data_IF_632264669694
#
_entry.id   IF_632264669694
#
_cell.length_a   1.000
_cell.length_b   1.000
_cell.length_c   1.000
_cell.angle_alpha   90.00
_cell.angle_beta   90.00
_cell.angle_gamma   90.00
#
_symmetry.space_group_name_H-M   'P 1'
#
loop_
_entity.id
_entity.type
_entity.pdbx_description
1 polymer ?
#
# COMPACT_ATOMS: atom_id res chain seq x y z
N UNK A 1 -48.66 -75.80 4.53
CA UNK A 1 -48.45 -74.73 5.17
C UNK A 1 -47.75 -74.15 3.78
N UNK A 2 -47.77 -73.19 3.56
CA UNK A 2 -47.18 -72.48 2.69
C UNK A 2 -46.58 -70.82 3.32
N UNK A 3 -45.67 -70.79 3.57
CA UNK A 3 -44.59 -69.36 4.36
C UNK A 3 -44.98 -68.73 2.71
N UNK A 4 -45.17 -67.20 2.72
CA UNK A 4 -45.11 -66.09 2.29
C UNK A 4 -44.32 -65.26 3.00
N UNK A 5 -42.58 -64.80 2.35
CA UNK A 5 -41.97 -64.41 3.17
C UNK A 5 -41.93 -62.74 2.40
N UNK A 6 -42.74 -62.04 2.28
CA UNK A 6 -42.96 -60.73 1.44
C UNK A 6 -41.31 -59.97 1.75
N UNK A 7 -40.75 -59.33 1.24
CA UNK A 7 -39.25 -59.01 1.86
C UNK A 7 -39.19 -57.28 1.07
N UNK A 8 -40.37 -56.83 1.78
CA UNK A 8 -40.06 -55.27 1.76
C UNK A 8 -38.68 -54.61 1.85
N UNK A 9 -37.83 -54.35 1.41
CA UNK A 9 -36.69 -53.63 0.79
C UNK A 9 -36.83 -52.10 0.96
N UNK A 10 -36.07 -51.57 2.22
CA UNK A 10 -36.47 -50.11 2.41
C UNK A 10 -35.36 -49.11 1.41
N UNK A 11 -35.41 -49.01 0.09
CA UNK A 11 -35.21 -48.23 -0.60
C UNK A 11 -35.27 -46.56 -0.71
N UNK A 12 -36.62 -46.17 -0.12
CA UNK A 12 -37.15 -44.92 0.24
C UNK A 12 -36.14 -44.19 0.85
N UNK A 13 -35.82 -44.59 2.07
CA UNK A 13 -35.78 -43.62 3.57
C UNK A 13 -34.04 -43.54 3.16
N UNK A 14 -33.40 -43.48 2.36
CA UNK A 14 -31.75 -43.41 2.50
C UNK A 14 -32.00 -42.20 1.05
N UNK A 15 -32.73 -41.98 0.28
CA UNK A 15 -32.86 -41.12 -0.45
C UNK A 15 -33.27 -39.87 0.26
N UNK A 16 -34.68 -39.99 1.06
CA UNK A 16 -34.88 -38.54 1.65
C UNK A 16 -33.95 -38.25 2.95
N UNK A 17 -32.94 -38.94 3.33
CA UNK A 17 -32.27 -38.62 4.66
C UNK A 17 -31.26 -37.79 3.59
N UNK A 18 -30.85 -37.84 2.44
CA UNK A 18 -29.67 -37.30 1.81
C UNK A 18 -30.14 -36.22 1.34
N UNK A 19 -31.48 -35.66 0.80
CA UNK A 19 -32.35 -34.82 0.45
C UNK A 19 -32.29 -33.64 1.71
N UNK A 20 -32.51 -34.13 2.78
CA UNK A 20 -32.82 -33.70 3.94
C UNK A 20 -31.66 -33.21 4.28
N UNK A 21 -30.51 -33.48 4.36
CA UNK A 21 -29.00 -33.36 4.82
C UNK A 21 -28.80 -32.50 3.74
N UNK A 22 -28.75 -32.10 1.94
CA UNK A 22 -28.17 -31.14 1.19
C UNK A 22 -29.36 -29.93 1.64
N UNK A 23 -30.91 -29.84 1.78
CA UNK A 23 -31.40 -28.76 2.30
C UNK A 23 -31.19 -28.15 3.90
N UNK A 24 -30.68 -28.90 4.67
CA UNK A 24 -30.27 -28.50 5.50
C UNK A 24 -28.78 -27.63 5.59
N UNK A 25 -27.71 -28.59 4.68
CA UNK A 25 -26.48 -27.34 4.61
C UNK A 25 -26.55 -26.37 3.26
N UNK A 26 -27.65 -25.84 2.45
CA UNK A 26 -27.57 -25.08 1.21
C UNK A 26 -28.50 -24.23 2.65
N UNK A 27 -29.49 -24.30 3.40
CA UNK A 27 -29.98 -23.08 4.09
C UNK A 27 -28.85 -22.56 5.12
N UNK A 28 -27.96 -22.85 5.61
CA UNK A 28 -26.68 -22.75 6.12
C UNK A 28 -25.77 -21.75 5.11
N UNK A 29 -25.44 -22.48 4.80
CA UNK A 29 -24.49 -21.64 3.63
C UNK A 29 -25.29 -20.04 3.30
N UNK A 30 -26.50 -20.47 2.66
CA UNK A 30 -27.50 -19.16 2.34
C UNK A 30 -27.78 -17.88 3.89
N UNK A 31 -27.60 -18.64 5.39
CA UNK A 31 -27.60 -17.89 6.13
C UNK A 31 -26.06 -17.25 6.29
N UNK A 32 -24.99 -17.82 6.11
CA UNK A 32 -23.84 -17.54 6.31
C UNK A 32 -23.62 -16.35 5.05
N UNK A 33 -23.97 -16.71 3.89
CA UNK A 33 -23.69 -15.89 2.75
C UNK A 33 -24.80 -14.18 2.75
N UNK A 34 -25.91 -14.58 3.89
CA UNK A 34 -27.00 -13.34 4.53
C UNK A 34 -26.15 -12.70 5.17
N UNK A 35 -25.15 -12.55 6.02
CA UNK A 35 -24.71 -12.43 7.01
C UNK A 35 -23.37 -11.89 6.77
N UNK A 36 -22.84 -12.82 5.74
CA UNK A 36 -21.13 -11.82 5.30
C UNK A 36 -21.95 -10.64 4.58
N UNK A 37 -23.01 -11.01 3.32
CA UNK A 37 -23.51 -9.85 2.67
C UNK A 37 -23.88 -8.30 2.88
N UNK A 38 -24.50 -8.89 4.58
CA UNK A 38 -24.85 -7.84 5.36
C UNK A 38 -23.73 -6.67 5.97
N UNK A 39 -23.01 -7.34 6.58
CA UNK A 39 -21.56 -7.26 6.90
C UNK A 39 -20.98 -6.35 5.83
N UNK A 40 -20.16 -6.47 4.69
CA UNK A 40 -19.26 -5.86 4.05
C UNK A 40 -20.35 -4.84 3.39
N UNK A 41 -21.55 -5.11 2.70
CA UNK A 41 -22.29 -3.88 2.60
C UNK A 41 -22.34 -2.61 3.50
N UNK A 42 -22.60 -3.04 5.10
CA UNK A 42 -22.58 -1.75 6.15
C UNK A 42 -21.05 -1.55 6.19
N UNK A 43 -20.10 -1.95 6.24
CA UNK A 43 -18.55 -1.51 5.65
C UNK A 43 -18.79 -0.52 4.77
N UNK A 44 -18.84 -1.34 3.40
CA UNK A 44 -18.69 -0.69 2.36
C UNK A 44 -20.03 0.94 2.21
N UNK A 45 -20.76 1.00 2.77
CA UNK A 45 -21.68 1.75 3.19
C UNK A 45 -21.25 3.21 3.94
N UNK A 46 -20.52 2.56 5.18
CA UNK A 46 -19.81 3.72 6.39
C UNK A 46 -18.94 4.07 5.03
N UNK A 47 -17.97 3.68 4.40
CA UNK A 47 -16.90 3.95 3.75
C UNK A 47 -17.43 5.12 2.74
N UNK A 48 -18.39 4.88 2.07
CA UNK A 48 -19.55 5.50 1.43
C UNK A 48 -19.50 6.86 1.97
N UNK A 49 -20.42 6.50 2.94
CA UNK A 49 -20.80 7.73 3.67
C UNK A 49 -19.65 8.57 4.24
N UNK A 50 -18.56 8.31 4.62
CA UNK A 50 -17.55 8.97 5.14
C UNK A 50 -16.57 9.72 3.96
N UNK A 51 -16.65 8.90 3.08
CA UNK A 51 -16.36 9.74 1.36
C UNK A 51 -17.34 11.12 0.99
N UNK A 52 -18.46 10.43 0.90
CA UNK A 52 -19.58 11.49 1.39
C UNK A 52 -19.43 12.97 1.54
N UNK A 53 -19.03 12.71 3.05
CA UNK A 53 -18.73 14.00 4.20
C UNK A 53 -17.54 14.64 3.98
N UNK A 54 -16.72 13.67 3.63
CA UNK A 54 -15.45 14.22 2.98
C UNK A 54 -14.89 15.11 1.47
N UNK A 55 -16.21 15.16 0.41
CA UNK A 55 -15.75 16.11 -1.15
C UNK A 55 -16.66 16.83 -0.90
N UNK A 56 -16.64 17.53 0.41
CA UNK A 56 -18.18 18.82 0.82
C UNK A 56 -17.66 19.69 1.41
N UNK A 57 -17.36 21.14 0.87
CA UNK A 57 -16.96 22.11 2.65
C UNK A 57 -17.92 22.60 3.07
N UNK A 58 -19.09 22.76 2.44
CA UNK A 58 -20.57 23.19 2.98
C UNK A 58 -21.47 21.40 3.00
N UNK A 59 -22.37 22.06 4.16
CA UNK A 59 -23.36 20.67 5.20
C UNK A 59 -24.55 20.79 3.88
N UNK A 60 -24.59 21.43 2.87
CA UNK A 60 -26.19 20.91 1.76
C UNK A 60 -25.25 20.32 0.61
N UNK A 61 -24.00 20.59 0.32
CA UNK A 61 -23.25 19.48 -0.35
C UNK A 61 -22.97 18.53 0.34
N UNK A 62 -22.49 18.57 1.34
CA UNK A 62 -22.65 17.53 1.71
C UNK A 62 -23.77 16.30 2.00
N UNK A 63 -24.52 16.73 2.29
CA UNK A 63 -25.97 15.89 2.33
C UNK A 63 -26.32 15.00 0.85
N UNK A 64 -26.19 16.12 0.00
CA UNK A 64 -26.38 15.55 -1.18
C UNK A 64 -25.24 14.67 -2.16
N UNK A 65 -23.88 14.61 -1.57
CA UNK A 65 -22.75 13.83 -1.72
C UNK A 65 -23.08 12.43 -0.97
N UNK A 66 -23.41 12.53 0.51
CA UNK A 66 -23.68 11.21 0.93
C UNK A 66 -24.89 10.47 0.47
N UNK A 67 -26.25 11.48 -0.01
CA UNK A 67 -27.40 10.92 -0.48
C UNK A 67 -27.20 9.88 -2.00
N UNK A 68 -26.28 10.60 -3.21
CA UNK A 68 -25.85 10.23 -4.07
C UNK A 68 -24.86 8.61 -4.18
N UNK A 69 -24.10 8.91 -2.77
CA UNK A 69 -23.05 7.56 -2.34
C UNK A 69 -23.89 6.40 -1.61
N UNK A 70 -24.86 6.74 -1.10
CA UNK A 70 -25.83 5.89 -0.31
C UNK A 70 -26.91 5.34 -1.65
N UNK A 71 -27.31 5.95 -2.70
CA UNK A 71 -28.01 5.58 -3.68
C UNK A 71 -27.26 4.63 -4.78
N UNK A 72 -25.51 5.12 -5.15
CA UNK A 72 -24.80 4.33 -5.76
C UNK A 72 -24.61 2.67 -5.24
N UNK A 73 -24.49 2.64 -4.08
CA UNK A 73 -23.96 1.51 -2.92
C UNK A 73 -25.25 0.62 -3.18
N UNK A 74 -26.59 0.90 -3.04
CA UNK A 74 -27.58 0.47 -3.03
C UNK A 74 -27.73 0.15 -4.76
N UNK A 75 -27.76 0.32 -5.57
CA UNK A 75 -27.71 0.60 -6.73
C UNK A 75 -26.79 -0.72 -7.51
N UNK A 76 -25.42 -0.49 -7.14
CA UNK A 76 -24.41 -1.23 -6.74
C UNK A 76 -25.21 -3.24 -6.61
N UNK A 77 -25.29 -3.02 -5.69
CA UNK A 77 -25.58 -4.62 -4.76
C UNK A 77 -27.28 -4.41 -5.21
N UNK A 78 -28.12 -4.21 -5.08
CA UNK A 78 -29.36 -4.24 -6.02
C UNK A 78 -29.66 -4.74 -7.20
N UNK A 79 -28.64 -4.31 -8.49
CA UNK A 79 -28.53 -4.41 -9.58
C UNK A 79 -28.51 -6.43 -9.58
N UNK A 80 -27.60 -6.37 -9.23
CA UNK A 80 -27.37 -8.10 -9.22
C UNK A 80 -28.27 -9.04 -9.07
N UNK A 81 -29.17 -8.51 -7.79
CA UNK A 81 -30.12 -9.22 -7.46
C UNK A 81 -31.54 -9.32 -9.01
N UNK A 82 -31.78 -7.82 -9.19
CA UNK A 82 -32.95 -7.55 -10.11
C UNK A 82 -32.54 -8.51 -11.63
N UNK A 83 -31.20 -8.33 -11.70
CA UNK A 83 -30.66 -8.80 -13.28
C UNK A 83 -31.31 -10.66 -13.55
N UNK A 84 -31.56 -10.51 -12.43
CA UNK A 84 -31.70 -12.47 -12.08
C UNK A 84 -33.21 -12.37 -13.09
N UNK A 85 -34.21 -11.66 -12.59
CA UNK A 85 -35.69 -11.48 -12.91
C UNK A 85 -35.72 -10.58 -14.41
N UNK A 86 -35.14 -9.76 -14.67
CA UNK A 86 -35.66 -9.30 -15.62
C UNK A 86 -35.63 -9.66 -17.48
N UNK A 87 -36.21 -8.67 -18.25
CA UNK A 87 -36.18 -9.54 -19.09
C UNK A 87 -34.65 -8.63 -20.03
N UNK A 88 -34.19 -9.25 -20.90
CA UNK A 88 -33.00 -8.99 -21.84
C UNK A 88 -32.36 -7.69 -22.13
N UNK A 89 -33.43 -7.02 -22.23
CA UNK A 89 -32.89 -5.47 -22.42
C UNK A 89 -32.52 -5.03 -21.10
N UNK A 90 -33.40 -5.28 -20.73
CA UNK A 90 -33.49 -4.44 -19.35
C UNK A 90 -32.55 -5.19 -18.06
N UNK A 91 -31.86 -6.36 -18.54
CA UNK A 91 -30.68 -6.55 -17.83
C UNK A 91 -29.42 -5.74 -18.50
N UNK A 92 -29.52 -5.18 -19.86
CA UNK A 92 -28.30 -4.86 -20.28
C UNK A 92 -28.39 -2.92 -19.62
N UNK A 93 -29.63 -2.59 -19.51
CA UNK A 93 -29.77 -1.48 -18.67
C UNK A 93 -29.13 -1.26 -17.39
N UNK A 94 -29.45 -2.24 -16.65
CA UNK A 94 -29.18 -2.83 -14.93
C UNK A 94 -27.50 -3.07 -15.16
N UNK A 95 -27.24 -3.77 -15.52
CA UNK A 95 -25.89 -3.50 -16.15
C UNK A 95 -24.47 -2.56 -16.51
N UNK A 96 -25.46 -1.79 -16.91
CA UNK A 96 -24.60 -0.36 -17.46
C UNK A 96 -24.63 0.68 -16.34
N UNK A 97 -26.38 0.42 -15.05
CA UNK A 97 -26.28 1.59 -14.13
C UNK A 97 -25.08 0.64 -13.04
N UNK A 98 -25.19 -0.82 -13.04
CA UNK A 98 -24.08 -1.09 -12.04
C UNK A 98 -22.80 -0.97 -11.93
N UNK A 99 -22.25 -1.11 -13.75
CA UNK A 99 -20.99 -0.55 -13.94
C UNK A 99 -20.45 0.98 -13.29
N UNK A 100 -21.47 1.74 -13.69
CA UNK A 100 -21.56 3.14 -13.16
C UNK A 100 -21.61 3.28 -11.75
N UNK A 101 -22.37 2.72 -10.97
CA UNK A 101 -22.65 2.56 -9.82
C UNK A 101 -21.07 1.93 -9.09
N UNK A 102 -20.73 1.18 -9.52
CA UNK A 102 -19.32 0.45 -9.01
C UNK A 102 -18.09 1.45 -9.27
N UNK A 103 -18.32 1.95 -10.45
CA UNK A 103 -17.24 3.31 -10.77
C UNK A 103 -17.19 4.46 -9.80
N UNK A 104 -18.49 4.74 -9.26
CA UNK A 104 -18.48 5.96 -8.17
C UNK A 104 -18.25 5.19 -6.80
N UNK A 105 -18.70 3.99 -6.16
CA UNK A 105 -18.25 3.63 -5.13
C UNK A 105 -16.57 3.11 -5.16
N UNK A 106 -15.91 2.55 -6.09
CA UNK A 106 -14.97 2.10 -5.94
C UNK A 106 -14.13 3.55 -5.82
N UNK A 107 -14.04 4.68 -6.18
CA UNK A 107 -13.49 5.72 -6.30
C UNK A 107 -13.93 5.87 -5.15
N UNK A 108 -14.76 6.77 -4.46
CA UNK A 108 -14.85 6.60 -3.10
C UNK A 108 -13.77 6.34 -1.76
N UNK A 109 -14.28 4.76 -1.98
CA UNK A 109 -13.77 4.29 -1.23
C UNK A 109 -11.87 4.04 -1.87
N UNK A 110 -11.49 4.24 -2.90
CA UNK A 110 -10.11 4.63 -3.20
C UNK A 110 -9.35 5.77 -2.35
N UNK A 111 -10.76 7.02 -2.58
CA UNK A 111 -10.17 8.30 -2.18
C UNK A 111 -10.13 8.48 -0.67
N UNK A 112 -10.74 7.59 0.30
CA UNK A 112 -11.12 7.46 1.66
C UNK A 112 -9.61 7.05 2.44
N UNK A 113 -9.61 5.60 1.49
CA UNK A 113 -8.09 4.70 1.77
C UNK A 113 -6.29 6.00 1.59
N UNK A 114 -6.99 6.52 0.75
CA UNK A 114 -5.38 6.77 0.37
C UNK A 114 -5.45 8.20 1.10
N UNK A 115 -6.88 8.78 1.55
CA UNK A 115 -6.44 9.93 2.91
C UNK A 115 -6.34 9.31 4.21
N UNK A 116 -6.36 7.69 4.39
CA UNK A 116 -6.12 7.10 5.61
C UNK A 116 -4.58 7.26 5.48
N UNK A 117 -4.32 6.48 4.21
CA UNK A 117 -2.70 6.21 4.59
C UNK A 117 -1.92 7.42 4.54
N UNK A 118 -2.49 8.82 4.19
CA UNK A 118 -1.70 9.83 4.05
C UNK A 118 -1.75 10.40 5.10
N UNK A 119 -3.07 10.14 6.34
CA UNK A 119 -3.00 10.62 7.47
C UNK A 119 -1.48 9.70 8.34
N UNK A 120 -2.36 8.70 8.34
CA UNK A 120 -1.08 7.65 8.52
C UNK A 120 0.57 7.90 8.46
N UNK A 121 0.40 8.36 7.14
CA UNK A 121 2.19 8.77 6.70
C UNK A 121 2.20 10.10 7.49
N UNK A 122 1.62 10.79 7.77
CA UNK A 122 1.78 12.47 8.63
C UNK A 122 2.15 12.39 10.05
N UNK A 123 1.33 11.29 10.45
CA UNK A 123 1.86 10.76 11.72
C UNK A 123 2.92 10.21 12.27
N UNK A 124 3.36 9.53 11.44
CA UNK A 124 5.08 8.83 10.78
C UNK A 124 5.65 9.86 11.41
N UNK A 125 5.21 11.19 9.87
CA UNK A 125 5.93 11.97 10.07
C UNK A 125 6.33 13.09 11.76
N UNK A 126 5.30 12.98 11.82
CA UNK A 126 4.76 13.55 13.21
C UNK A 126 6.05 12.96 14.67
N UNK A 127 6.33 12.07 14.54
CA UNK A 127 7.77 11.11 15.37
C UNK A 127 8.50 11.90 15.18
N UNK A 128 8.97 12.99 14.49
CA UNK A 128 10.30 13.64 14.56
C UNK A 128 10.25 14.80 14.58
N UNK A 129 11.01 15.28 15.72
CA UNK A 129 10.69 16.68 16.59
C UNK A 129 10.81 17.80 15.87
N UNK A 130 10.27 18.97 16.04
CA UNK A 130 10.39 20.21 15.25
C UNK A 130 11.17 20.90 15.68
N UNK A 131 12.70 20.83 14.91
CA UNK A 131 13.56 21.54 15.08
C UNK A 131 12.93 23.22 14.49
N UNK A 132 12.60 24.33 15.51
CA UNK A 132 12.19 25.50 15.25
C UNK A 132 13.38 26.09 14.95
N UNK A 133 13.73 26.77 13.64
CA UNK A 133 14.66 27.47 13.13
C UNK A 133 14.03 28.88 13.51
N UNK A 134 14.73 29.50 14.62
CA UNK A 134 14.29 30.94 14.23
C UNK A 134 14.01 31.25 13.20
N UNK A 135 12.87 32.45 12.92
CA UNK A 135 13.11 33.10 11.77
C UNK A 135 14.01 33.85 11.24
N UNK A 136 14.44 34.11 10.49
CA UNK A 136 15.46 35.03 10.09
C UNK A 136 15.16 36.24 10.18
N UNK A 137 15.50 36.92 11.38
CA UNK A 137 14.60 38.57 11.38
C UNK A 137 15.74 39.12 11.09
N UNK A 138 15.16 39.92 9.82
CA UNK A 138 16.08 40.32 9.09
C UNK A 138 17.13 42.05 9.85
N UNK A 139 16.67 42.23 10.98
CA UNK A 139 17.41 42.53 12.40
C UNK A 139 18.39 42.05 12.29
N UNK A 140 19.88 42.01 11.51
CA UNK A 140 21.24 41.80 11.60
C UNK A 140 21.65 42.85 13.03
N UNK A 141 21.26 42.06 14.46
CA UNK A 141 22.10 42.83 15.61
C UNK A 141 23.48 42.23 15.58
N UNK A 142 24.11 43.51 14.63
CA UNK A 142 25.58 43.74 14.78
C UNK A 142 25.57 44.17 12.74
N UNK A 143 26.55 44.82 12.50
CA UNK A 143 27.46 45.40 11.23
C UNK A 143 27.24 44.11 10.77
N UNK A 144 27.22 43.86 8.92
CA UNK A 144 27.21 43.05 8.00
C UNK A 144 28.50 42.51 7.95
N UNK A 145 29.08 41.22 7.95
CA UNK A 145 30.52 40.71 7.61
C UNK A 145 31.25 41.36 6.55
N UNK A 146 30.55 41.66 5.36
CA UNK A 146 30.82 42.18 4.21
C UNK A 146 31.29 43.81 4.37
N UNK A 147 30.38 44.83 5.22
CA UNK A 147 30.71 45.89 5.91
C UNK A 147 32.09 45.58 6.79
N UNK A 148 31.96 44.79 7.59
CA UNK A 148 33.23 44.81 8.71
C UNK A 148 34.56 44.47 7.16
N UNK A 149 34.24 43.57 6.88
CA UNK A 149 35.81 43.47 6.14
C UNK A 149 36.10 44.65 5.37
N UNK A 150 35.38 45.42 5.25
CA UNK A 150 35.64 46.45 3.85
C UNK A 150 36.40 48.00 4.58
N UNK A 151 35.86 48.07 6.46
CA UNK A 151 36.53 48.58 7.19
C UNK A 151 37.93 48.35 7.57
N UNK A 152 38.13 46.71 8.28
CA UNK A 152 39.53 46.43 7.99
C UNK A 152 40.37 46.40 6.90
N UNK A 153 39.91 46.09 5.82
CA UNK A 153 40.57 46.82 4.87
C UNK A 153 40.88 48.28 4.92
N UNK A 154 40.44 49.45 4.87
CA UNK A 154 40.51 50.22 5.31
C UNK A 154 41.64 51.13 5.91
N UNK A 155 41.27 50.60 7.06
CA UNK A 155 42.06 51.16 8.79
C UNK A 155 43.38 49.92 8.24
N UNK A 156 43.08 48.59 7.95
CA UNK A 156 44.57 48.43 7.66
C UNK A 156 45.52 48.80 6.24
N UNK A 157 44.85 49.30 5.30
CA UNK A 157 45.75 50.71 4.41
C UNK A 157 46.27 51.80 4.82
N UNK A 158 44.99 52.51 5.64
CA UNK A 158 45.93 53.54 6.74
C UNK A 158 47.40 53.12 7.69
N UNK A 159 47.02 52.03 8.37
CA UNK A 159 48.22 51.78 9.27
C UNK A 159 49.46 51.34 8.29
N UNK A 160 49.10 50.59 7.27
CA UNK A 160 50.29 50.84 5.71
C UNK A 160 51.15 52.53 5.47
N UNK A 161 50.31 52.78 5.41
CA UNK A 161 50.23 54.64 4.83
C UNK A 161 50.79 54.90 6.40
N UNK A 162 51.14 54.52 7.65
CA UNK A 162 51.44 55.91 8.84
C UNK A 162 52.69 54.73 9.13
N UNK A 163 52.57 53.70 8.82
CA UNK A 163 54.12 52.87 8.93
C UNK A 163 55.42 52.87 7.26
N UNK A 164 54.90 53.14 6.38
CA UNK A 164 55.78 53.29 5.10
C UNK A 164 56.55 54.93 5.41
N UNK A 165 56.18 55.89 6.61
CA UNK A 165 56.84 57.09 6.49
C UNK A 165 57.77 56.78 7.64
N UNK A 166 59.47 57.33 6.64
CA UNK A 166 60.29 57.61 7.78
C UNK A 166 60.26 58.42 8.47
N UNK A 167 60.83 59.02 9.24
CA UNK A 167 60.32 60.00 10.36
C UNK A 167 61.91 60.12 11.49
N UNK A 168 62.03 61.40 10.59
CA UNK A 168 63.67 62.12 10.85
C UNK A 168 63.77 62.84 12.46
N UNK A 169 62.55 62.51 13.36
CA UNK A 169 62.96 63.52 14.60
C UNK A 169 61.69 63.39 15.12
N UNK A 170 61.54 63.39 16.47
CA UNK A 170 60.57 63.12 17.70
C UNK A 170 59.29 62.30 16.83
N UNK A 171 58.91 61.13 16.63
CA UNK A 171 58.16 60.63 15.81
C UNK A 171 56.68 60.31 16.71
N UNK A 172 56.61 60.81 18.28
CA UNK A 172 55.87 60.60 18.94
C UNK A 172 54.16 60.33 18.66
N UNK A 173 53.66 61.36 17.68
CA UNK A 173 52.24 61.63 17.10
C UNK A 173 51.84 60.26 15.96
N UNK A 174 53.58 60.08 14.97
CA UNK A 174 53.47 58.94 14.11
C UNK A 174 53.07 57.31 14.99
N UNK A 175 53.71 57.58 16.31
CA UNK A 175 53.78 56.15 17.30
C UNK A 175 52.03 56.04 17.90
N UNK A 176 51.86 57.47 18.62
CA UNK A 176 50.30 57.18 19.12
C UNK A 176 49.14 57.41 18.13
N UNK A 177 49.06 57.51 16.26
CA UNK A 177 48.62 56.87 15.69
C UNK A 177 48.74 55.10 15.43
N UNK A 178 50.03 55.14 15.44
CA UNK A 178 49.86 53.54 15.18
C UNK A 178 49.27 52.62 15.90
N UNK A 179 49.38 53.27 17.09
CA UNK A 179 48.77 52.27 18.30
C UNK A 179 47.48 52.85 17.85
N UNK A 180 46.70 53.62 17.83
CA UNK A 180 45.09 53.68 17.41
C UNK A 180 44.67 53.13 16.43
N UNK A 181 44.99 52.98 15.06
CA UNK A 181 44.88 52.28 13.88
C UNK A 181 45.27 51.02 14.86
N UNK A 182 45.90 50.21 15.22
CA UNK A 182 46.42 48.97 15.41
C UNK A 182 45.17 48.27 16.27
N UNK A 183 45.13 49.09 17.58
CA UNK A 183 43.75 49.17 18.56
C UNK A 183 42.06 48.78 17.40
N UNK A 184 42.35 49.96 16.87
CA UNK A 184 40.77 49.65 15.98
C UNK A 184 41.48 48.44 15.43
N UNK A 185 42.27 48.13 14.30
CA UNK A 185 42.16 46.52 13.77
C UNK A 185 41.69 45.55 14.16
N UNK A 186 42.46 45.78 15.74
CA UNK A 186 42.55 44.77 16.56
C UNK A 186 40.40 44.23 17.14
N UNK A 187 40.48 45.55 17.09
CA UNK A 187 38.66 45.81 17.82
C UNK A 187 37.63 45.10 16.11
N UNK A 188 38.42 45.30 14.87
CA UNK A 188 37.14 44.76 14.27
C UNK A 188 37.57 43.84 13.74
N UNK A 189 38.83 43.01 14.04
CA UNK A 189 39.43 41.74 13.71
C UNK A 189 38.39 40.57 14.93
N UNK A 190 37.88 41.10 15.74
CA UNK A 190 37.32 40.71 16.92
C UNK A 190 35.68 40.29 16.38
N UNK A 191 35.15 41.67 16.13
CA UNK A 191 33.55 41.85 15.51
C UNK A 191 33.43 41.05 14.14
N UNK A 192 35.02 40.68 13.50
CA UNK A 192 34.40 40.00 12.26
C UNK A 192 34.63 38.26 12.72
N UNK A 193 35.00 38.39 13.70
CA UNK A 193 35.27 36.45 14.89
C UNK A 193 33.93 36.43 15.08
N UNK A 194 33.34 37.50 16.16
CA UNK A 194 32.07 37.54 16.41
C UNK A 194 30.90 37.27 15.21
N UNK A 195 31.24 37.83 14.36
CA UNK A 195 30.23 37.83 12.94
C UNK A 195 30.30 36.36 11.93
N UNK A 196 31.57 35.70 12.24
CA UNK A 196 31.74 34.70 11.72
C UNK A 196 30.71 33.29 12.69
N UNK A 197 31.02 33.57 13.65
CA UNK A 197 30.61 32.38 14.64
C UNK A 197 29.63 33.09 14.27
N UNK A 198 28.11 33.95 14.54
CA UNK A 198 27.13 33.64 14.61
C UNK A 198 26.38 33.22 12.94
N UNK A 199 27.18 33.34 11.97
CA UNK A 199 26.96 32.94 10.80
C UNK A 199 26.93 31.26 10.72
N UNK A 200 28.06 30.73 11.37
CA UNK A 200 28.11 29.42 11.39
C UNK A 200 26.92 28.58 12.42
N UNK A 201 26.81 29.34 13.01
CA UNK A 201 25.49 28.96 14.40
C UNK A 201 24.03 29.00 13.79
N UNK A 202 24.12 29.76 13.17
CA UNK A 202 22.76 29.42 11.40
C UNK A 202 22.87 28.96 10.97
N UNK A 203 24.22 28.52 9.79
CA UNK A 203 24.37 27.72 8.91
C UNK A 203 24.32 26.26 9.44
N UNK A 204 24.53 25.85 10.81
CA UNK A 204 24.25 24.54 11.98
C UNK A 204 22.98 24.82 12.37
N UNK A 205 22.27 25.72 12.63
CA UNK A 205 20.85 24.94 12.31
C UNK A 205 19.92 25.00 11.83
N UNK A 206 20.21 25.77 10.42
CA UNK A 206 19.53 25.33 8.98
C UNK A 206 19.86 24.12 8.28
N UNK A 207 21.15 23.12 8.94
CA UNK A 207 21.47 21.94 8.31
C UNK A 207 20.72 20.97 9.28
N UNK A 208 20.69 21.36 11.04
CA UNK A 208 19.80 20.51 11.61
C UNK A 208 18.12 20.15 11.16
N UNK A 209 17.60 21.25 10.32
CA UNK A 209 16.42 21.86 10.10
C UNK A 209 16.35 21.07 9.22
N UNK A 210 17.16 20.89 7.74
CA UNK A 210 17.28 20.00 6.71
C UNK A 210 17.02 18.76 6.67
N UNK A 211 17.69 18.32 8.30
CA UNK A 211 18.12 17.00 8.46
C UNK A 211 16.93 16.57 8.73
N UNK A 212 16.06 17.44 9.66
CA UNK A 212 14.67 17.13 10.31
C UNK A 212 13.65 16.54 9.36
N UNK A 213 14.19 17.63 8.34
CA UNK A 213 13.08 17.33 7.47
C UNK A 213 13.02 16.12 6.55
N UNK A 214 14.17 16.22 6.11
CA UNK A 214 14.38 14.44 5.61
C UNK A 214 14.20 13.31 6.03
N UNK A 215 14.35 13.48 7.31
CA UNK A 215 13.75 12.56 8.27
C UNK A 215 12.76 12.33 8.29
N UNK A 216 11.84 13.55 8.20
CA UNK A 216 10.20 13.38 8.45
C UNK A 216 9.70 12.64 6.84
N UNK A 217 10.35 13.11 5.74
CA UNK A 217 9.80 12.98 4.53
C UNK A 217 10.32 11.17 4.61
N UNK A 218 11.75 10.63 4.82
CA UNK A 218 11.67 9.27 5.31
C UNK A 218 10.81 8.54 5.84
N UNK A 219 10.54 9.21 6.97
CA UNK A 219 9.16 8.35 8.26
C UNK A 219 7.64 8.52 7.35
N UNK A 220 7.13 9.59 6.63
CA UNK A 220 6.26 9.22 5.21
C UNK A 220 6.21 8.33 4.47
N UNK A 221 7.06 8.14 4.01
CA UNK A 221 7.17 6.71 2.98
C UNK A 221 7.25 5.18 3.45
N UNK A 222 6.53 4.65 2.51
CA UNK A 222 5.83 3.57 3.60
C UNK A 222 7.36 2.26 3.14
N UNK A 223 7.81 1.96 3.66
CA UNK A 223 9.18 1.02 3.37
C UNK A 223 8.39 -0.46 2.52
N UNK A 224 7.36 -0.88 2.51
CA UNK A 224 6.82 -1.53 1.77
C UNK A 224 6.61 -1.21 0.24
N UNK A 225 6.23 0.01 0.18
CA UNK A 225 5.61 0.32 -1.00
C UNK A 225 6.93 1.09 -2.11
N UNK A 226 7.67 1.86 -0.85
CA UNK A 226 9.00 1.90 -1.72
C UNK A 226 10.30 0.71 -2.51
N UNK A 227 10.05 -0.48 -1.91
CA UNK A 227 10.41 -1.85 -2.21
C UNK A 227 10.16 -1.99 -3.65
N UNK A 228 9.06 -2.06 -3.70
CA UNK A 228 7.57 -2.71 -4.35
C UNK A 228 7.78 -1.85 -6.09
N UNK A 229 7.72 -0.26 -5.47
CA UNK A 229 7.80 0.96 -6.43
C UNK A 229 9.06 0.93 -7.26
N UNK A 230 10.08 0.59 -6.57
CA UNK A 230 11.63 0.25 -7.60
C UNK A 230 11.50 -0.91 -8.08
N UNK A 231 10.91 -2.24 -7.80
CA UNK A 231 10.94 -3.70 -8.77
C UNK A 231 10.26 -3.86 -9.52
N UNK A 232 8.83 -2.57 -9.99
CA UNK A 232 7.86 -2.48 -10.62
C UNK A 232 8.00 -0.94 -11.86
N UNK A 233 8.78 -0.56 -11.52
CA UNK A 233 9.13 0.78 -12.06
C UNK A 233 8.39 1.85 -12.18
N UNK A 234 7.49 1.75 -11.21
CA UNK A 234 6.04 2.57 -10.92
C UNK A 234 6.50 3.22 -9.85
N UNK A 235 5.77 4.78 -9.68
CA UNK A 235 5.73 5.88 -8.29
C UNK A 235 5.12 4.86 -7.19
N UNK A 236 5.90 5.37 -6.25
CA UNK A 236 4.80 5.15 -4.83
C UNK A 236 3.39 5.79 -4.79
N UNK A 237 3.44 6.40 -5.12
CA UNK A 237 1.74 7.00 -5.45
C UNK A 237 0.80 6.02 -6.41
N UNK A 238 1.62 5.79 -7.29
CA UNK A 238 0.65 5.09 -8.11
C UNK A 238 0.85 3.31 -7.90
N UNK A 239 1.81 3.23 -6.81
CA UNK A 239 1.74 1.50 -6.26
C UNK A 239 0.44 1.46 -4.93
N UNK A 240 0.13 2.80 -4.04
CA UNK A 240 -0.62 2.75 -2.89
C UNK A 240 -1.90 3.02 -3.76
N UNK A 241 -2.08 3.54 -4.91
CA UNK A 241 -3.53 3.71 -5.08
C UNK A 241 -3.93 2.47 -5.68
N UNK A 242 -3.02 1.84 -6.60
CA UNK A 242 -3.57 0.07 -6.97
C UNK A 242 -3.66 -0.45 -5.77
N UNK A 243 -2.78 -0.54 -4.97
CA UNK A 243 -3.10 -1.50 -3.67
C UNK A 243 -4.42 -1.08 -2.92
N UNK A 244 -4.63 0.21 -2.60
CA UNK A 244 -5.80 0.58 -2.21
C UNK A 244 -7.33 -0.09 -3.53
N UNK A 245 -7.19 0.49 -4.53
CA UNK A 245 -8.06 -0.30 -5.57
C UNK A 245 -8.46 -1.65 -5.23
N UNK A 246 -6.93 -2.58 -5.25
CA UNK A 246 -7.70 -3.90 -5.20
C UNK A 246 -8.04 -4.14 -3.87
N UNK A 247 -7.53 -3.67 -2.50
CA UNK A 247 -8.04 -3.88 -1.34
C UNK A 247 -9.71 -3.51 -1.40
N UNK A 248 -10.20 -2.80 -2.07
CA UNK A 248 -11.51 -2.10 -2.46
C UNK A 248 -12.05 -3.23 -3.61
N UNK A 249 -11.69 -3.43 -4.56
CA UNK A 249 -12.50 -4.87 -5.35
C UNK A 249 -12.47 -5.97 -4.55
N UNK A 250 -11.85 -6.67 -3.91
CA UNK A 250 -11.55 -7.61 -3.13
C UNK A 250 -12.53 -7.36 -2.24
N UNK A 251 -12.99 -6.45 -1.32
CA UNK A 251 -13.81 -6.21 -0.47
C UNK A 251 -15.49 -6.17 -1.31
N UNK A 252 -15.83 -5.42 -2.45
CA UNK A 252 -16.48 -4.79 -3.14
C UNK A 252 -17.15 -6.17 -4.02
N UNK A 253 -16.19 -7.43 -4.27
CA UNK A 253 -16.04 -8.40 -5.20
C UNK A 253 -16.73 -9.56 -3.89
N UNK A 254 -16.16 -9.83 -2.98
CA UNK A 254 -16.99 -10.52 -1.22
C UNK A 254 -18.25 -10.20 -1.54
N UNK A 255 -18.34 -8.56 -1.19
CA UNK A 255 -20.52 -8.37 -0.92
C UNK A 255 -20.78 -8.71 -2.19
N UNK A 256 -20.32 -8.67 -3.47
CA UNK A 256 -21.53 -9.34 -4.60
C UNK A 256 -21.23 -10.64 -4.57
N UNK A 257 -19.90 -11.39 -3.99
CA UNK A 257 -20.33 -12.66 -4.26
C UNK A 257 -21.27 -13.48 -3.14
N UNK A 258 -21.07 -12.68 -1.69
CA UNK A 258 -22.10 -12.84 -1.05
C UNK A 258 -23.69 -12.67 -1.68
N UNK A 259 -23.84 -11.66 -2.06
CA UNK A 259 -25.39 -11.75 -2.40
C UNK A 259 -25.80 -12.58 -3.63
N UNK A 260 -24.84 -12.50 -4.34
CA UNK A 260 -25.27 -13.51 -5.75
C UNK A 260 -25.69 -15.11 -4.90
N UNK A 261 -24.96 -15.50 -4.05
CA UNK A 261 -25.54 -16.61 -3.47
C UNK A 261 -26.18 -16.81 -2.11
N UNK A 262 -26.44 -15.92 -1.83
CA UNK A 262 -27.63 -15.79 -0.76
C UNK A 262 -28.90 -15.74 -1.06
N UNK A 263 -29.14 -15.09 -2.77
CA UNK A 263 -30.76 -15.24 -2.97
C UNK A 263 -30.66 -16.90 -3.71
N UNK A 264 -31.75 -17.43 -3.08
CA UNK A 264 -32.45 -18.79 -3.62
C UNK A 264 -32.40 -18.56 -5.34
N UNK A 265 -32.04 -19.43 -5.90
CA UNK A 265 -32.05 -19.20 -7.69
C UNK A 265 -34.04 -19.75 -7.66
N UNK A 266 -34.48 -18.68 -8.48
CA UNK A 266 -36.09 -18.61 -9.00
C UNK A 266 -36.25 -19.98 -9.72
N UNK A 267 -37.02 -21.15 -8.70
CA UNK A 267 -37.35 -22.51 -9.02
C UNK A 267 -38.21 -22.01 -10.23
N UNK A 268 -37.86 -22.24 -11.36
CA UNK A 268 -38.66 -22.88 -12.24
C UNK A 268 -39.85 -23.88 -12.03
N UNK A 269 -40.57 -22.71 -11.52
CA UNK A 269 -41.93 -23.82 -11.60
C UNK A 269 -42.23 -24.42 -12.80
N UNK A 270 -42.38 -25.64 -12.70
CA UNK A 270 -42.99 -25.94 -14.00
C UNK A 270 -44.70 -26.07 -14.36
N UNK A 271 -44.52 -24.73 -14.55
CA UNK A 271 -45.99 -24.79 -15.43
C UNK A 271 -46.77 -25.78 -16.32
N UNK A 272 -46.91 -26.87 -15.61
CA UNK A 272 -47.81 -27.94 -15.78
C UNK A 272 -49.22 -26.87 -15.70
N UNK A 273 -49.43 -26.73 -17.14
CA UNK A 273 -50.69 -25.69 -17.35
C UNK A 273 -51.99 -26.76 -17.57
N UNK A 274 -52.24 -26.60 -15.50
CA UNK A 274 -53.42 -26.59 -15.17
C UNK A 274 -54.64 -26.03 -16.13
N UNK A 275 -54.92 -26.23 -17.35
CA UNK A 275 -56.16 -25.90 -18.14
C UNK A 275 -57.54 -26.03 -17.18
N UNK A 276 -58.16 -24.86 -16.48
CA UNK A 276 -58.92 -24.55 -16.25
C UNK A 276 -60.02 -24.78 -16.91
N UNK A 277 -60.54 -25.64 -17.73
CA UNK A 277 -61.73 -26.11 -18.12
C UNK A 277 -63.10 -25.88 -17.44
N UNK A 278 -63.84 -24.57 -17.60
CA UNK A 278 -65.21 -24.71 -17.48
C UNK A 278 -65.51 -23.31 -17.83
N UNK A 279 -65.96 -23.12 -18.91
CA UNK A 279 -67.64 -23.22 -19.10
C UNK A 279 -67.90 -23.25 -20.64
N UNK A 280 -69.14 -24.24 -20.76
CA UNK A 280 -69.87 -24.96 -21.89
C UNK A 280 -70.24 -23.78 -22.64
N UNK A 281 -70.12 -23.98 -23.88
CA UNK A 281 -71.03 -23.85 -25.12
C UNK A 281 -70.05 -24.86 -26.59
N UNK A 282 -70.85 -25.23 -26.96
CA UNK A 282 -70.45 -26.05 -28.38
C UNK A 282 -71.74 -25.65 -29.45
N UNK A 283 -71.97 -25.26 -30.65
CA UNK A 283 -71.02 -26.45 -31.53
C UNK A 283 -70.06 -25.20 -32.82
N UNK A 284 -69.74 -26.45 -33.68
CA UNK A 284 -69.70 -26.70 -35.00
C UNK A 284 -68.60 -25.90 -35.65
N UNK A 285 -67.38 -26.40 -35.89
CA UNK A 285 -67.58 -26.94 -37.20
C UNK A 285 -66.48 -28.29 -37.76
N UNK A 286 -66.31 -29.40 -38.54
CA UNK A 286 -65.47 -30.32 -38.47
C UNK A 286 -64.35 -30.14 -39.36
N UNK A 287 -63.16 -30.85 -38.88
CA UNK A 287 -62.58 -31.43 -39.84
C UNK A 287 -61.60 -32.52 -39.36
N UNK A 288 -61.87 -34.09 -39.57
CA UNK A 288 -60.91 -35.07 -39.74
C UNK A 288 -60.07 -35.56 -39.06
N UNK A 289 -60.20 -36.81 -38.44
CA UNK A 289 -59.30 -37.68 -37.31
C UNK A 289 -58.09 -38.09 -38.30
N UNK A 290 -56.48 -38.57 -37.82
CA UNK A 290 -56.23 -39.53 -37.80
C UNK A 290 -55.52 -40.20 -36.65
N UNK A 291 -56.06 -41.44 -36.44
CA UNK A 291 -55.18 -42.13 -34.82
C UNK A 291 -54.22 -43.17 -35.17
N UNK A 292 -54.03 -44.03 -34.72
CA UNK A 292 -52.54 -43.64 -34.34
C UNK A 292 -51.61 -44.93 -34.42
N UNK A 293 -49.94 -45.24 -34.56
CA UNK A 293 -49.39 -45.98 -34.95
C UNK A 293 -48.20 -46.38 -33.63
N UNK A 294 -47.67 -47.43 -33.47
CA UNK A 294 -47.24 -47.79 -31.92
C UNK A 294 -45.73 -48.61 -31.81
N UNK A 295 -44.71 -48.49 -30.95
CA UNK A 295 -43.98 -48.85 -29.72
C UNK A 295 -43.07 -49.65 -31.12
N UNK A 296 -41.54 -50.70 -30.32
CA UNK A 296 -40.78 -50.24 -30.24
C UNK A 296 -39.78 -51.15 -30.37
N UNK A 297 -38.23 -50.64 -30.20
CA UNK A 297 -37.40 -51.55 -30.23
C UNK A 297 -35.94 -51.01 -29.81
N UNK A 298 -35.47 -50.57 -28.48
CA UNK A 298 -34.81 -51.52 -27.50
C UNK A 298 -33.35 -51.95 -27.88
N UNK A 299 -32.35 -51.88 -27.49
CA UNK A 299 -31.53 -52.55 -26.43
C UNK A 299 -30.53 -51.54 -25.57
N UNK A 300 -29.89 -52.49 -24.33
CA UNK A 300 -28.69 -51.89 -23.27
C UNK A 300 -27.85 -52.37 -23.73
N UNK A 301 -27.09 -51.53 -23.22
CA UNK A 301 -25.60 -52.21 -22.87
C UNK A 301 -24.31 -50.86 -22.22
N UNK A 302 -23.87 -51.38 -21.00
CA UNK A 302 -22.44 -50.74 -20.89
C UNK A 302 -21.20 -50.93 -20.57
N UNK A 303 -20.18 -50.21 -20.72
CA UNK A 303 -18.70 -50.90 -19.91
C UNK A 303 -18.11 -49.76 -19.47
N UNK A 304 -17.73 -49.64 -18.00
CA UNK A 304 -16.74 -48.91 -17.48
C UNK A 304 -15.14 -49.84 -17.35
N UNK A 305 -14.13 -49.29 -16.96
CA UNK A 305 -13.03 -49.60 -16.06
C UNK A 305 -12.10 -48.25 -15.46
N UNK A 306 -11.90 -48.56 -14.52
CA UNK A 306 -10.91 -47.79 -13.64
C UNK A 306 -9.19 -47.22 -14.49
N UNK A 307 -8.58 -46.65 -14.33
CA UNK A 307 -7.50 -47.23 -13.18
C UNK A 307 -7.33 -45.49 -12.42
N UNK A 308 -6.69 -45.62 -11.62
CA UNK A 308 -6.10 -44.65 -11.01
C UNK A 308 -4.81 -44.85 -9.85
N UNK A 309 -4.88 -44.19 -9.08
CA UNK A 309 -3.64 -44.33 -7.87
C UNK A 309 -2.05 -43.02 -8.67
N UNK A 310 -1.37 -42.38 -7.72
CA UNK A 310 -0.72 -42.50 -6.45
C UNK A 310 0.20 -40.90 -5.81
N UNK A 311 -0.43 -40.00 -4.82
CA UNK A 311 -0.02 -40.43 -3.34
C UNK A 311 1.32 -39.99 -3.17
N UNK A 312 1.58 -39.44 -1.80
CA UNK A 312 2.51 -38.71 -1.02
C UNK A 312 3.54 -38.15 -1.16
N UNK A 313 4.10 -37.51 0.06
CA UNK A 313 3.95 -36.75 1.11
C UNK A 313 5.03 -35.27 1.69
N UNK A 314 4.48 -35.40 2.94
CA UNK A 314 5.39 -34.85 4.62
C UNK A 314 6.15 -33.68 3.50
N UNK A 315 6.01 -32.65 4.78
CA UNK A 315 6.10 -32.35 6.44
C UNK A 315 7.53 -31.87 6.67
N UNK A 316 8.07 -30.80 7.30
CA UNK A 316 9.38 -30.95 8.22
C UNK A 316 9.15 -29.57 9.30
N UNK A 317 8.95 -29.67 10.68
CA UNK A 317 9.38 -28.86 11.69
C UNK A 317 10.49 -28.89 12.11
N UNK A 318 11.36 -27.93 13.25
CA UNK A 318 12.50 -27.97 14.29
C UNK A 318 13.46 -27.17 14.01
N UNK A 319 14.07 -26.26 14.28
CA UNK A 319 14.03 -26.67 15.83
C UNK A 319 15.27 -25.04 16.76
N UNK A 320 14.96 -24.86 17.89
CA UNK A 320 15.40 -23.60 18.22
C UNK A 320 16.50 -23.94 19.44
N UNK A 321 17.50 -23.17 19.45
CA UNK A 321 18.55 -23.13 20.30
C UNK A 321 19.99 -22.48 20.24
N UNK A 322 20.27 -21.80 21.43
CA UNK A 322 21.79 -22.07 22.04
C UNK A 322 22.73 -20.82 21.70
N UNK A 323 22.74 -19.51 22.25
CA UNK A 323 23.97 -19.01 22.79
C UNK A 323 25.77 -18.94 21.90
N UNK A 324 25.95 -18.19 21.61
CA UNK A 324 27.43 -17.69 21.65
C UNK A 324 28.45 -18.88 21.75
N UNK A 325 29.67 -18.45 20.77
CA UNK A 325 30.75 -17.86 20.56
C UNK A 325 30.93 -17.42 19.36
N UNK A 326 31.65 -16.03 18.95
CA UNK A 326 31.34 -14.96 17.65
C UNK A 326 30.50 -16.00 16.82
N UNK A 327 29.66 -15.32 16.42
CA UNK A 327 28.85 -15.57 15.34
C UNK A 327 29.32 -15.83 13.68
N UNK A 328 29.07 -17.08 13.49
CA UNK A 328 29.80 -17.10 11.69
C UNK A 328 29.70 -16.06 10.66
N UNK A 329 28.55 -15.17 10.54
CA UNK A 329 27.87 -13.87 9.91
C UNK A 329 29.43 -12.79 10.38
N UNK A 330 30.36 -13.06 11.40
CA UNK A 330 31.17 -12.37 11.86
C UNK A 330 32.38 -12.58 11.26
N UNK A 331 32.33 -13.94 11.15
CA UNK A 331 34.03 -14.01 9.95
C UNK A 331 33.57 -13.72 8.56
N UNK A 332 32.08 -14.22 8.34
CA UNK A 332 32.22 -14.25 7.10
C UNK A 332 32.24 -12.22 6.28
N UNK A 333 31.61 -11.37 7.67
CA UNK A 333 31.44 -10.29 7.37
C UNK A 333 33.46 -9.59 7.01
N UNK A 334 33.63 -10.39 8.46
CA UNK A 334 35.07 -9.89 7.89
C UNK A 334 36.14 -10.15 6.83
N UNK A 335 35.67 -11.68 6.43
CA UNK A 335 35.89 -12.26 5.14
C UNK A 335 36.15 -11.34 3.75
N UNK A 336 34.33 -10.95 4.10
CA UNK A 336 34.45 -9.60 3.22
C UNK A 336 35.11 -8.62 2.95
N UNK A 337 35.33 -8.23 4.88
CA UNK A 337 36.21 -6.58 4.50
C UNK A 337 37.33 -7.19 4.19
N UNK A 338 38.18 -8.15 3.94
CA UNK A 338 39.51 -8.21 3.59
C UNK A 338 39.42 -8.79 1.97
N UNK A 339 38.51 -8.95 1.20
CA UNK A 339 38.52 -9.23 0.10
C UNK A 339 38.25 -7.86 -0.71
N UNK A 340 37.38 -6.50 0.00
CA UNK A 340 37.22 -5.80 -0.41
C UNK A 340 38.50 -4.19 -0.08
N UNK A 341 38.70 -4.49 0.78
CA UNK A 341 40.16 -3.36 1.27
C UNK A 341 41.45 -4.06 0.06
N UNK A 342 41.35 -5.85 0.03
CA UNK A 342 42.39 -5.97 -1.24
C UNK A 342 42.11 -6.15 -2.49
N UNK A 343 41.03 -5.20 -2.94
CA UNK A 343 40.58 -4.84 -4.26
C UNK A 343 39.68 -6.17 -4.81
N UNK A 344 39.98 -7.24 -4.29
CA UNK A 344 39.13 -8.79 -4.62
C UNK A 344 37.78 -8.99 -5.11
N UNK A 345 37.18 -8.09 -4.16
CA UNK A 345 36.18 -7.76 -4.03
C UNK A 345 35.37 -6.82 -4.49
N UNK A 346 34.55 -6.23 -5.39
CA UNK A 346 33.67 -5.06 -5.45
C UNK A 346 32.35 -5.12 -4.84
N UNK A 347 32.34 -4.35 -4.00
CA UNK A 347 31.15 -3.78 -2.74
C UNK A 347 29.79 -4.17 -3.60
N UNK A 348 29.17 -5.71 -4.45
CA UNK A 348 27.87 -5.76 -4.84
C UNK A 348 27.53 -7.12 -4.49
N UNK A 349 26.10 -7.38 -4.28
CA UNK A 349 25.63 -8.13 -4.02
C UNK A 349 25.69 -9.98 -4.55
N UNK A 350 25.81 -9.76 -5.80
CA UNK A 350 26.26 -10.78 -7.32
C UNK A 350 27.67 -10.95 -7.27
N UNK A 351 28.68 -10.30 -6.85
CA UNK A 351 30.11 -10.67 -6.30
C UNK A 351 30.33 -10.74 -4.92
N UNK A 352 29.90 -10.45 -3.80
CA UNK A 352 29.29 -11.46 -2.52
C UNK A 352 28.90 -12.55 -2.68
N UNK A 353 27.60 -12.80 -3.20
CA UNK A 353 27.36 -14.27 -3.52
C UNK A 353 28.45 -15.23 -4.43
N UNK A 354 29.33 -15.05 -5.13
CA UNK A 354 30.05 -15.86 -6.02
C UNK A 354 31.24 -15.60 -5.74
N UNK A 355 31.83 -14.52 -4.41
CA UNK A 355 32.65 -14.82 -3.45
C UNK A 355 32.75 -15.86 -2.64
N UNK A 356 31.51 -15.93 -1.93
CA UNK A 356 30.98 -16.80 -0.48
C UNK A 356 30.18 -18.02 -0.97
N UNK A 357 29.83 -18.10 -2.57
CA UNK A 357 29.23 -19.57 -2.85
C UNK A 357 27.47 -19.65 -1.91
N UNK A 358 27.16 -18.52 -1.25
CA UNK A 358 26.00 -18.49 -0.14
C UNK A 358 24.81 -17.84 -1.38
N UNK A 359 23.40 -18.38 -1.14
CA UNK A 359 21.72 -18.05 -1.03
C UNK A 359 21.67 -16.48 -1.35
N UNK A 360 21.01 -16.08 -1.89
CA UNK A 360 20.51 -14.57 -2.07
C UNK A 360 20.11 -14.26 -1.22
N UNK A 361 19.33 -14.88 -0.12
CA UNK A 361 19.13 -14.28 1.00
C UNK A 361 20.22 -13.97 2.26
N UNK A 362 21.50 -14.80 1.95
CA UNK A 362 22.07 -14.64 2.81
C UNK A 362 23.20 -13.36 2.34
N UNK A 363 23.56 -13.74 0.88
CA UNK A 363 24.47 -12.42 0.92
C UNK A 363 24.00 -10.92 1.11
N UNK A 364 22.22 -10.57 1.27
CA UNK A 364 21.78 -9.65 1.58
C UNK A 364 22.09 -9.71 2.83
N UNK A 365 21.94 -10.81 3.88
CA UNK A 365 21.76 -10.94 5.25
C UNK A 365 23.61 -9.95 5.32
N UNK A 366 24.46 -10.35 5.16
CA UNK A 366 25.93 -10.46 5.25
C UNK A 366 26.14 -8.88 4.57
N UNK A 367 25.88 -8.61 3.17
CA UNK A 367 25.97 -7.47 3.05
C UNK A 367 24.91 -6.15 3.69
N UNK A 368 23.95 -6.53 4.87
CA UNK A 368 23.48 -5.34 5.39
C UNK A 368 24.34 -5.43 6.09
N UNK A 369 24.77 -6.67 7.46
CA UNK A 369 25.69 -6.78 8.30
C UNK A 369 27.23 -5.88 8.06
N UNK A 370 27.62 -6.16 6.84
CA UNK A 370 28.58 -5.58 6.38
C UNK A 370 28.66 -3.69 6.35
N UNK A 371 27.39 -3.10 5.84
CA UNK A 371 27.52 -1.89 5.65
C UNK A 371 27.25 -1.46 7.01
N UNK A 372 26.21 -2.00 7.64
CA UNK A 372 26.15 -1.83 9.61
C UNK A 372 27.50 -1.93 10.26
N UNK A 373 28.34 -2.31 9.99
CA UNK A 373 29.68 -2.17 10.62
C UNK A 373 30.61 -1.68 9.77
N UNK A 374 30.92 -1.17 9.40
CA UNK A 374 31.67 -0.94 8.13
C UNK A 374 31.12 0.42 7.70
N UNK A 375 29.84 0.80 7.64
CA UNK A 375 29.24 2.03 6.24
C UNK A 375 29.55 3.39 6.99
N UNK A 376 29.56 3.14 8.13
CA UNK A 376 29.84 4.34 8.86
C UNK A 376 31.59 4.99 8.87
N UNK A 377 32.42 4.31 8.27
CA UNK A 377 33.86 4.83 8.13
C UNK A 377 34.26 5.18 6.73
N UNK A 378 34.96 6.35 6.41
CA UNK A 378 34.37 7.01 5.05
C UNK A 378 35.62 5.93 4.15
N UNK A 379 35.22 5.70 2.66
CA UNK A 379 36.02 4.93 1.93
C UNK A 379 37.71 5.52 1.71
N UNK A 380 38.30 4.39 2.17
CA UNK A 380 39.87 4.37 1.88
C UNK A 380 39.62 5.08 -0.13
N UNK A 381 40.47 5.97 0.23
CA UNK A 381 40.78 6.67 -1.75
C UNK A 381 41.83 5.45 -2.10
N UNK A 382 41.08 5.19 -3.06
CA UNK A 382 42.65 4.28 -4.26
C UNK A 382 44.04 4.52 -4.30
N UNK A 383 44.85 3.92 -3.97
CA UNK A 383 46.28 4.55 -4.03
C UNK A 383 46.37 4.93 -5.39
N UNK A 384 47.57 5.58 -5.84
CA UNK A 384 47.97 5.79 -7.47
C UNK A 384 48.77 4.30 -7.72
N UNK A 385 48.48 4.13 -8.61
CA UNK A 385 49.00 2.65 -9.84
C UNK A 385 50.66 3.75 -10.01
N UNK A 386 51.25 3.11 -9.80
CA UNK A 386 52.64 3.49 -10.34
C UNK A 386 53.53 1.97 -11.34
#
# INVERSE_FOLDING_TARGET
>A
MKNNIELDAPASDLSDTGKVAADKTLRVVQRFSLAMALFTSSISLGISVFAGLQRADSIEEQVWSVATSVVAVLCMHLSLMLCRFVSRGARCALVALWLLATVVVLRGQVDVLSSANMHAADKRAQTVPLVAVPPVVTETVGRGLTAITKDIAKVSIDLAHVEARRCVSECRDVRIRKVELSAALAALNAEATEAKRRATEQDWLRDQASRAEALRESRRANPATSMFAYWLGTTETRLDLLLNFVCVLVLEGAACAAWYFAIPKPVRSSRVAVVCDRNTTVPQREAVASIPEATPVSRAGPSATHVATVAEDEIFENDAGGSSIVSDDDLLVKKIREAVVAGRLRRNLVSIRKFLGCAQSDAIRLNRLYIARFGKAGSPRPAPIS
#
